data_IF_009349503674
#
_entry.id   IF_009349503674
#
_cell.length_a   1.000
_cell.length_b   1.000
_cell.length_c   1.000
_cell.angle_alpha   90.00
_cell.angle_beta   90.00
_cell.angle_gamma   90.00
#
_symmetry.space_group_name_H-M   'P 1'
#
loop_
_entity.id
_entity.type
_entity.pdbx_description
1 polymer ?
#
# COMPACT_ATOMS: atom_id res chain seq x y z
N UNK A 1 -4.19 -35.31 -13.54
CA UNK A 1 -3.79 -35.27 -12.23
C UNK A 1 -2.22 -36.32 -12.03
N UNK A 2 -1.10 -36.39 -11.53
CA UNK A 2 -0.71 -37.56 -11.59
C UNK A 2 -0.66 -37.24 -9.47
N UNK A 3 -0.98 -38.63 -8.74
CA UNK A 3 -0.35 -38.03 -7.14
C UNK A 3 0.57 -37.10 -7.13
N UNK A 4 1.49 -37.47 -7.71
CA UNK A 4 2.79 -36.29 -7.17
C UNK A 4 2.36 -35.25 -7.43
N UNK A 5 1.72 -34.76 -8.64
CA UNK A 5 1.29 -33.18 -8.86
C UNK A 5 0.27 -32.65 -7.91
N UNK A 6 -0.59 -33.71 -7.85
CA UNK A 6 -1.14 -33.47 -6.13
C UNK A 6 -0.77 -33.06 -5.29
N UNK A 7 0.15 -33.84 -4.78
CA UNK A 7 0.82 -33.89 -3.63
C UNK A 7 1.88 -31.81 -3.26
N UNK A 8 2.70 -31.88 -4.70
CA UNK A 8 2.94 -30.71 -4.91
C UNK A 8 2.19 -29.72 -4.93
N UNK A 9 0.60 -29.36 -5.36
CA UNK A 9 -0.01 -28.36 -5.32
C UNK A 9 -0.58 -28.24 -3.90
N UNK A 10 -1.03 -29.45 -3.23
CA UNK A 10 -1.26 -29.04 -1.73
C UNK A 10 -0.20 -28.68 -0.53
N UNK A 11 1.18 -28.88 -1.15
CA UNK A 11 2.31 -28.53 -0.47
C UNK A 11 2.27 -26.79 -1.04
N UNK A 12 2.32 -26.24 -1.75
CA UNK A 12 2.28 -24.81 -2.53
C UNK A 12 1.26 -23.95 -1.74
N UNK A 13 0.35 -24.89 -1.65
CA UNK A 13 -0.64 -24.33 -1.20
C UNK A 13 -0.54 -24.10 0.35
N UNK A 14 -0.18 -25.05 1.03
CA UNK A 14 -0.16 -24.94 2.15
C UNK A 14 0.90 -24.06 2.66
N UNK A 15 1.96 -24.05 1.95
CA UNK A 15 3.00 -23.05 2.42
C UNK A 15 2.50 -21.66 2.03
N UNK A 16 1.76 -21.39 1.00
CA UNK A 16 1.13 -20.14 0.90
C UNK A 16 0.19 -19.53 2.01
N UNK A 17 -0.75 -20.28 2.43
CA UNK A 17 -1.70 -20.04 3.12
C UNK A 17 -0.78 -19.95 4.88
N UNK A 18 -0.32 -20.75 5.54
CA UNK A 18 0.87 -20.66 6.29
C UNK A 18 1.57 -19.10 6.32
N UNK A 19 1.98 -18.74 5.28
CA UNK A 19 2.66 -17.44 5.01
C UNK A 19 1.66 -15.94 5.52
N UNK A 20 0.09 -16.31 4.71
CA UNK A 20 -0.84 -15.12 4.69
C UNK A 20 -0.93 -15.74 5.86
N UNK A 21 -1.44 -16.71 7.01
CA UNK A 21 -2.48 -16.65 8.28
C UNK A 21 -1.36 -15.84 8.71
N UNK A 22 -0.06 -15.86 9.37
CA UNK A 22 1.28 -15.57 9.76
C UNK A 22 1.22 -14.42 9.48
N UNK A 23 0.99 -13.49 8.38
CA UNK A 23 0.83 -12.26 8.37
C UNK A 23 -0.19 -11.51 8.93
N UNK A 24 -1.42 -11.82 8.78
CA UNK A 24 -2.57 -11.68 9.40
C UNK A 24 -2.11 -10.27 10.70
N UNK A 25 -2.57 -9.56 11.00
CA UNK A 25 -2.44 -8.82 12.46
C UNK A 25 -3.83 -8.72 12.74
N UNK A 26 -3.60 -10.39 13.36
CA UNK A 26 -4.95 -10.53 14.54
C UNK A 26 -4.27 -11.73 15.17
N UNK A 27 -4.61 -11.89 16.66
CA UNK A 27 -4.36 -12.91 17.80
C UNK A 27 -3.79 -14.12 17.28
N UNK A 28 -3.08 -14.42 18.45
CA UNK A 28 -2.95 -15.80 17.62
C UNK A 28 -4.15 -17.18 17.97
N UNK A 29 -4.71 -16.81 19.21
CA UNK A 29 -5.93 -17.94 19.26
C UNK A 29 -6.72 -17.67 18.34
N UNK A 30 -7.17 -16.63 17.23
CA UNK A 30 -7.70 -16.66 16.28
C UNK A 30 -6.84 -16.99 14.84
N UNK A 31 -5.87 -17.24 15.09
CA UNK A 31 -4.91 -17.66 13.62
C UNK A 31 -4.74 -19.36 14.28
N UNK A 32 -4.71 -20.13 15.21
CA UNK A 32 -4.87 -21.23 15.73
C UNK A 32 -6.50 -21.86 15.08
N UNK A 33 -7.26 -21.20 15.24
CA UNK A 33 -8.92 -21.07 14.80
C UNK A 33 -8.98 -21.20 13.57
N UNK A 34 -8.20 -20.32 12.61
CA UNK A 34 -8.02 -20.60 11.34
C UNK A 34 -7.88 -21.57 11.12
N UNK A 35 -6.30 -21.96 11.68
CA UNK A 35 -5.80 -23.26 11.17
C UNK A 35 -6.28 -24.88 11.68
N UNK A 36 -7.36 -24.54 12.96
CA UNK A 36 -7.84 -25.58 12.88
C UNK A 36 -9.25 -26.14 11.80
N UNK A 37 -9.69 -25.18 11.46
CA UNK A 37 -11.09 -24.90 10.43
C UNK A 37 -10.39 -25.70 8.87
N UNK A 38 -8.78 -25.53 8.62
CA UNK A 38 -8.50 -25.80 7.29
C UNK A 38 -8.40 -27.35 6.76
N UNK A 39 -8.44 -28.39 7.69
CA UNK A 39 -8.69 -30.04 7.77
C UNK A 39 -10.20 -30.37 6.93
N UNK A 40 -11.26 -29.47 7.36
CA UNK A 40 -12.49 -29.20 6.74
C UNK A 40 -12.57 -28.59 5.59
N UNK A 41 -12.15 -27.95 4.95
CA UNK A 41 -11.96 -27.19 3.93
C UNK A 41 -12.33 -28.08 2.60
N UNK A 42 -13.13 -27.80 1.27
CA UNK A 42 -13.20 -28.58 0.35
C UNK A 42 -11.52 -27.94 -0.13
N UNK A 43 -11.26 -28.14 -1.58
CA UNK A 43 -10.31 -27.84 -1.90
C UNK A 43 -10.41 -26.41 -3.00
N UNK A 44 -11.84 -26.33 -3.30
CA UNK A 44 -12.60 -24.79 -3.66
C UNK A 44 -12.67 -23.86 -2.60
N UNK A 45 -13.16 -24.18 -1.44
CA UNK A 45 -13.02 -23.71 0.01
C UNK A 45 -11.58 -23.13 -0.06
N UNK A 46 -10.62 -23.62 0.35
CA UNK A 46 -9.22 -23.70 0.32
C UNK A 46 -8.85 -22.67 -0.83
N UNK A 47 -9.02 -22.69 -1.57
CA UNK A 47 -8.91 -21.61 -2.90
C UNK A 47 -9.55 -20.16 -2.51
N UNK A 48 -11.11 -20.27 -2.45
CA UNK A 48 -11.40 -18.97 -2.01
C UNK A 48 -10.73 -18.32 -0.67
N UNK A 49 -10.46 -18.88 0.15
CA UNK A 49 -10.10 -18.74 1.91
C UNK A 49 -8.19 -18.12 1.12
N UNK A 50 -7.91 -18.78 0.35
CA UNK A 50 -6.10 -18.11 -0.20
C UNK A 50 -6.67 -16.90 -0.80
N UNK A 51 -7.83 -16.63 -1.81
CA UNK A 51 -7.65 -15.41 -2.29
C UNK A 51 -7.98 -13.94 -1.65
N UNK A 52 -8.97 -14.35 -0.58
CA UNK A 52 -9.49 -13.93 0.28
C UNK A 52 -8.39 -13.51 1.53
N UNK A 53 -7.59 -13.88 1.85
CA UNK A 53 -6.57 -13.91 2.71
C UNK A 53 -5.43 -12.86 1.69
N UNK A 54 -5.39 -13.35 0.68
CA UNK A 54 -3.95 -12.65 -0.52
C UNK A 54 -4.91 -11.15 -0.86
N UNK A 55 -5.88 -10.74 -1.06
CA UNK A 55 -6.38 -9.29 -0.77
C UNK A 55 -6.43 -9.08 0.24
N UNK A 56 -6.22 -9.15 1.25
CA UNK A 56 -6.02 -8.80 2.78
C UNK A 56 -4.64 -8.54 2.91
N UNK A 57 -3.67 -9.41 2.57
CA UNK A 57 -2.66 -8.86 2.53
C UNK A 57 -1.85 -7.75 2.01
N UNK A 58 -2.44 -8.07 0.35
CA UNK A 58 -1.76 -6.86 -0.34
C UNK A 58 -2.68 -5.53 -0.01
N UNK A 59 -3.92 -5.64 0.45
CA UNK A 59 -4.61 -4.21 1.04
C UNK A 59 -3.62 -3.67 2.39
N UNK A 60 -3.11 -4.54 3.21
CA UNK A 60 -2.53 -4.22 4.46
C UNK A 60 -1.16 -3.53 3.73
N UNK A 61 -0.82 -4.26 3.24
CA UNK A 61 1.16 -3.89 2.54
C UNK A 61 0.78 -2.79 1.81
N UNK A 62 -0.48 -2.28 1.07
CA UNK A 62 -0.37 -1.16 0.15
C UNK A 62 -0.90 -0.22 0.92
N UNK A 63 -1.74 -0.09 2.41
CA UNK A 63 -1.74 0.88 2.59
C UNK A 63 -0.41 2.34 3.35
N UNK A 64 0.86 1.80 3.58
CA UNK A 64 1.46 2.21 4.10
C UNK A 64 2.18 3.12 2.61
N UNK A 65 2.20 2.49 1.62
CA UNK A 65 2.55 3.02 0.53
C UNK A 65 1.51 4.40 -0.20
N UNK A 66 0.23 3.89 -0.06
CA UNK A 66 -0.89 5.29 -0.33
C UNK A 66 -0.23 6.33 0.82
N UNK A 67 -0.03 6.17 2.31
CA UNK A 67 0.06 6.85 3.03
C UNK A 67 1.38 8.15 2.48
N UNK A 68 2.57 7.48 2.56
CA UNK A 68 3.78 8.11 2.03
C UNK A 68 3.93 8.64 0.31
N UNK A 69 3.19 8.42 0.04
CA UNK A 69 2.85 8.86 -1.67
C UNK A 69 2.13 9.68 -1.07
N UNK A 70 0.83 10.06 -0.58
CA UNK A 70 0.06 10.99 -0.16
C UNK A 70 1.02 12.55 0.67
N UNK A 71 1.81 12.44 1.34
CA UNK A 71 2.80 12.96 2.34
C UNK A 71 4.24 13.25 1.34
N UNK A 72 4.79 12.23 0.48
CA UNK A 72 5.35 13.11 -1.05
C UNK A 72 4.73 14.26 -1.76
N UNK A 73 3.25 13.84 -2.37
CA UNK A 73 2.57 15.07 -3.62
C UNK A 73 1.96 16.16 -2.28
N UNK A 74 1.83 16.19 -1.13
CA UNK A 74 1.53 17.25 -0.08
C UNK A 74 2.79 18.17 0.06
N UNK A 75 4.64 17.07 -0.14
CA UNK A 75 5.33 18.18 -0.21
C UNK A 75 5.66 19.00 -1.13
N UNK A 76 5.21 18.35 -2.48
CA UNK A 76 5.47 18.76 -3.70
C UNK A 76 5.26 19.90 -4.06
N UNK A 77 3.94 20.13 -3.49
CA UNK A 77 2.43 20.92 -3.34
C UNK A 77 2.81 22.33 -2.78
N UNK A 78 3.68 21.94 -1.41
CA UNK A 78 4.30 23.07 -0.93
C UNK A 78 5.66 23.10 -1.47
N UNK A 79 5.87 23.25 -1.65
CA UNK A 79 7.50 23.29 -2.37
C UNK A 79 6.76 24.18 -3.50
N UNK A 80 5.92 23.57 -4.61
CA UNK A 80 5.70 24.48 -6.02
C UNK A 80 4.84 26.09 -4.99
N UNK A 81 4.05 25.57 -4.10
CA UNK A 81 3.48 27.36 -3.64
C UNK A 81 4.62 28.12 -3.50
N UNK A 82 5.32 27.89 -2.52
CA UNK A 82 7.47 28.62 -1.90
C UNK A 82 7.44 29.20 -3.08
N UNK A 83 7.88 28.50 -4.12
CA UNK A 83 8.57 28.85 -5.25
C UNK A 83 8.06 29.87 -5.89
N UNK A 84 6.29 29.33 -6.34
CA UNK A 84 5.44 30.80 -7.28
C UNK A 84 5.30 32.13 -5.68
N UNK A 85 5.33 32.05 -4.98
CA UNK A 85 5.10 32.98 -3.92
C UNK A 85 6.12 33.84 -3.80
N UNK A 86 7.96 32.92 -3.78
CA UNK A 86 8.85 33.74 -4.20
C UNK A 86 9.32 34.45 -5.08
N UNK A 87 8.70 34.07 -7.01
CA UNK A 87 8.55 34.83 -8.13
C UNK A 87 7.39 35.60 -7.88
N UNK A 88 6.02 35.69 -7.42
CA UNK A 88 5.47 37.17 -7.42
C UNK A 88 6.04 37.61 -6.26
N UNK A 89 6.85 37.67 -5.63
CA UNK A 89 7.24 38.69 -4.91
C UNK A 89 8.25 39.45 -5.40
N UNK A 90 9.15 38.26 -5.90
CA UNK A 90 10.06 39.36 -7.21
C UNK A 90 10.06 39.44 -8.13
N UNK A 91 8.89 39.92 -8.78
CA UNK A 91 8.21 40.33 -9.81
C UNK A 91 7.44 41.67 -9.26
N UNK A 92 7.31 42.00 -8.03
CA UNK A 92 6.37 42.94 -7.72
C UNK A 92 7.20 43.74 -7.16
N UNK A 93 8.75 43.10 -6.74
CA UNK A 93 9.96 44.25 -6.11
C UNK A 93 10.62 44.91 -7.58
N UNK A 94 10.20 43.99 -8.66
CA UNK A 94 11.19 44.53 -9.96
C UNK A 94 10.24 45.86 -10.26
N UNK A 95 9.02 45.16 -10.25
CA UNK A 95 8.05 46.35 -11.10
C UNK A 95 7.77 47.98 -10.14
N UNK A 96 7.89 47.51 -8.94
CA UNK A 96 7.89 48.79 -7.94
C UNK A 96 9.15 49.11 -8.04
N UNK A 97 10.44 48.66 -8.62
CA UNK A 97 11.87 49.48 -8.85
C UNK A 97 11.52 50.23 -9.74
N UNK A 98 11.13 49.74 -11.14
CA UNK A 98 11.25 50.40 -12.64
C UNK A 98 10.06 51.61 -12.10
N UNK A 99 9.26 51.16 -11.82
CA UNK A 99 8.00 52.44 -11.57
C UNK A 99 8.75 53.97 -10.80
N UNK A 100 10.08 53.48 -9.82
CA UNK A 100 10.38 54.68 -9.07
C UNK A 100 11.51 55.21 -9.96
N UNK A 101 11.99 54.55 -10.97
CA UNK A 101 12.37 55.00 -11.90
C UNK A 101 12.07 56.19 -13.23
N UNK A 102 10.95 55.58 -13.61
CA UNK A 102 10.00 56.25 -14.48
C UNK A 102 9.48 57.33 -13.99
N UNK A 103 9.74 57.67 -12.22
CA UNK A 103 9.02 59.02 -11.60
C UNK A 103 10.19 59.85 -11.51
N UNK A 104 11.54 59.80 -11.59
CA UNK A 104 13.00 61.05 -11.85
C UNK A 104 12.88 61.14 -13.17
#
# INVERSE_FOLDING_TARGET
LTEQELREIARAKGKKLAFLIASLNVDNETKEAIMALLPGMSLEQIERFLDILESKYLQQETQGIDEDFKKELERVGDEHKKASFAIDKQALEKIKAMGKELNT
#
